data_IF_135203482518
#
_entry.id   IF_135203482518
#
_cell.length_a   1.000
_cell.length_b   1.000
_cell.length_c   1.000
_cell.angle_alpha   90.00
_cell.angle_beta   90.00
_cell.angle_gamma   90.00
#
_symmetry.space_group_name_H-M   'P 1'
#
loop_
_entity.id
_entity.type
_entity.pdbx_description
1 polymer ?
#
# COMPACT_ATOMS: atom_id res chain seq x y z
N UNK A 1 -16.48 -18.44 2.59
CA UNK A 1 -15.74 -19.21 4.00
C UNK A 1 -14.20 -18.53 4.03
N UNK A 2 -13.33 -19.04 2.93
CA UNK A 2 -11.75 -18.41 2.59
C UNK A 2 -11.97 -16.85 3.18
N UNK A 3 -12.47 -15.73 2.40
CA UNK A 3 -11.99 -14.30 3.08
C UNK A 3 -12.99 -13.82 4.29
N UNK A 4 -13.90 -14.82 5.05
CA UNK A 4 -14.57 -14.45 6.49
C UNK A 4 -13.87 -14.98 7.10
N UNK A 5 -13.04 -16.24 6.97
CA UNK A 5 -11.72 -16.53 8.27
C UNK A 5 -10.67 -15.42 8.00
N UNK A 6 -10.21 -14.69 6.82
CA UNK A 6 -9.01 -13.88 6.49
C UNK A 6 -9.37 -12.69 7.12
N UNK A 7 -10.91 -12.32 7.39
CA UNK A 7 -11.37 -11.00 8.17
C UNK A 7 -11.31 -11.08 9.58
N UNK A 8 -11.79 -12.44 10.10
CA UNK A 8 -11.33 -12.35 11.22
C UNK A 8 -10.04 -12.50 11.97
N UNK A 9 -8.95 -13.23 11.26
CA UNK A 9 -7.54 -13.70 11.02
C UNK A 9 -7.09 -12.00 11.65
N UNK A 10 -7.41 -11.06 10.64
CA UNK A 10 -6.64 -9.82 10.04
C UNK A 10 -7.24 -9.18 11.85
N UNK A 11 -8.73 -9.17 11.85
CA UNK A 11 -9.13 -8.37 13.03
C UNK A 11 -8.09 -8.85 14.07
N UNK A 12 -7.84 -10.19 14.61
CA UNK A 12 -7.05 -10.50 15.86
C UNK A 12 -5.69 -10.19 15.72
N UNK A 13 -5.08 -9.89 15.07
CA UNK A 13 -3.84 -9.33 14.42
C UNK A 13 -3.86 -8.21 14.98
N UNK A 14 -5.01 -7.42 14.40
CA UNK A 14 -4.77 -5.65 14.08
C UNK A 14 -4.91 -5.17 15.75
N UNK A 15 -6.05 -5.96 16.30
CA UNK A 15 -6.80 -5.37 17.43
C UNK A 15 -6.14 -6.31 18.93
N UNK A 16 -5.62 -7.22 18.61
CA UNK A 16 -5.01 -8.24 19.47
C UNK A 16 -6.35 -8.75 20.34
N UNK A 17 -7.29 -8.90 19.96
CA UNK A 17 -9.09 -9.51 20.69
C UNK A 17 -9.74 -10.63 19.71
N UNK A 18 -10.51 -11.17 20.44
CA UNK A 18 -11.21 -12.24 19.63
C UNK A 18 -12.26 -11.15 18.71
N UNK A 19 -11.87 -11.90 17.43
CA UNK A 19 -13.26 -11.20 16.60
C UNK A 19 -14.50 -11.70 17.02
N UNK A 20 -15.85 -11.31 17.32
CA UNK A 20 -16.44 -11.66 17.56
C UNK A 20 -17.90 -10.52 17.00
N UNK A 21 -18.83 -11.38 15.99
CA UNK A 21 -19.70 -10.56 15.32
C UNK A 21 -21.21 -11.66 15.01
N UNK A 22 -22.37 -10.92 14.81
CA UNK A 22 -23.53 -11.37 14.02
C UNK A 22 -24.03 -11.72 13.17
N UNK A 23 -22.75 -10.67 11.66
CA UNK A 23 -22.56 -11.07 10.73
C UNK A 23 -21.57 -11.93 10.24
N UNK A 24 -22.36 -12.71 9.15
CA UNK A 24 -21.93 -14.08 8.78
C UNK A 24 -21.22 -14.08 7.32
N UNK A 25 -21.57 -12.86 7.00
CA UNK A 25 -21.15 -13.09 5.55
C UNK A 25 -21.55 -13.84 4.50
N UNK A 26 -23.18 -13.98 4.78
CA UNK A 26 -23.75 -15.39 4.24
C UNK A 26 -23.37 -16.58 4.38
N UNK A 27 -22.53 -16.82 5.72
CA UNK A 27 -22.13 -18.18 6.04
C UNK A 27 -23.32 -18.73 7.29
N UNK A 28 -23.62 -20.17 7.33
CA UNK A 28 -24.36 -20.56 8.05
C UNK A 28 -23.45 -20.21 9.85
N UNK A 29 -24.50 -19.93 10.50
CA UNK A 29 -23.89 -19.45 11.60
C UNK A 29 -22.89 -20.55 12.66
N UNK A 30 -22.96 -21.89 12.28
CA UNK A 30 -21.92 -22.16 12.61
C UNK A 30 -20.75 -22.53 12.16
N UNK A 31 -20.76 -22.60 10.88
CA UNK A 31 -19.05 -22.29 10.29
C UNK A 31 -19.29 -20.67 10.55
N UNK A 32 -19.62 -19.75 10.64
CA UNK A 32 -19.14 -18.54 10.80
C UNK A 32 -18.11 -18.46 12.50
N UNK A 33 -18.82 -19.29 13.40
CA UNK A 33 -18.55 -19.04 14.44
C UNK A 33 -17.25 -20.61 14.82
N UNK A 34 -17.47 -21.42 13.73
CA UNK A 34 -15.88 -22.02 13.49
C UNK A 34 -14.93 -21.40 13.30
N UNK A 35 -15.10 -20.62 12.29
CA UNK A 35 -13.78 -19.59 11.32
C UNK A 35 -13.47 -18.87 12.58
N UNK A 36 -14.42 -17.72 13.63
CA UNK A 36 -13.94 -16.84 14.21
C UNK A 36 -13.18 -17.90 14.96
N UNK A 37 -13.75 -18.86 15.67
CA UNK A 37 -12.77 -19.52 16.79
C UNK A 37 -11.24 -20.22 16.22
N UNK A 38 -11.32 -20.78 14.99
CA UNK A 38 -9.93 -20.90 14.57
C UNK A 38 -8.93 -20.06 14.58
N UNK A 39 -9.61 -18.94 14.19
CA UNK A 39 -8.73 -17.40 14.42
C UNK A 39 -8.42 -17.18 15.42
N UNK A 40 -9.00 -16.84 16.59
CA UNK A 40 -8.81 -16.47 17.74
C UNK A 40 -7.63 -17.41 18.09
N UNK A 41 -7.59 -19.15 17.97
CA UNK A 41 -6.97 -20.29 18.36
C UNK A 41 -5.53 -19.48 18.07
N UNK A 42 -5.52 -19.46 16.38
CA UNK A 42 -4.10 -19.33 15.98
C UNK A 42 -3.51 -18.53 16.14
N UNK A 43 -4.26 -17.08 16.05
CA UNK A 43 -3.51 -15.67 15.95
C UNK A 43 -3.43 -15.30 17.69
N UNK A 44 -4.55 -15.33 18.60
CA UNK A 44 -4.12 -14.89 20.02
C UNK A 44 -2.85 -15.99 20.73
N UNK A 45 -3.11 -17.20 20.85
CA UNK A 45 -2.42 -17.99 21.22
C UNK A 45 -0.70 -17.91 20.56
N UNK A 46 -0.68 -17.10 19.38
CA UNK A 46 0.72 -16.94 19.02
C UNK A 46 1.05 -15.68 18.57
N UNK A 47 0.95 -14.45 19.07
CA UNK A 47 0.77 -13.29 19.11
C UNK A 47 2.05 -12.73 18.59
N UNK A 48 2.95 -13.62 19.24
CA UNK A 48 4.55 -13.20 18.86
C UNK A 48 5.22 -13.70 17.29
N UNK A 49 4.53 -14.58 17.59
CA UNK A 49 4.90 -15.50 15.60
C UNK A 49 4.23 -14.02 14.93
N UNK A 50 3.34 -13.38 15.10
CA UNK A 50 2.45 -12.40 14.12
C UNK A 50 2.65 -11.05 14.83
N UNK A 51 3.99 -10.98 15.12
CA UNK A 51 4.67 -9.76 15.51
C UNK A 51 4.01 -8.68 16.09
N UNK A 52 2.48 -9.04 17.04
CA UNK A 52 1.88 -8.15 17.81
C UNK A 52 2.44 -8.62 19.01
N UNK A 53 3.70 -8.62 19.98
CA UNK A 53 3.91 -9.00 21.27
C UNK A 53 4.45 -7.37 21.64
N UNK A 54 3.41 -6.40 21.24
CA UNK A 54 4.07 -4.41 21.90
C UNK A 54 4.75 -4.93 23.53
N UNK A 55 4.90 -6.01 24.22
CA UNK A 55 5.27 -5.84 25.46
C UNK A 55 6.78 -5.86 25.16
N UNK A 56 7.69 -6.10 24.08
CA UNK A 56 9.03 -6.47 23.83
C UNK A 56 9.45 -6.21 22.65
N UNK A 57 9.20 -5.02 21.92
CA UNK A 57 10.11 -4.73 20.75
C UNK A 57 10.69 -3.87 21.97
N UNK A 58 11.88 -3.87 21.72
CA UNK A 58 13.04 -2.10 21.70
C UNK A 58 12.42 -1.21 21.58
N UNK A 59 12.02 -0.50 22.51
CA UNK A 59 11.81 0.87 22.18
C UNK A 59 12.88 1.66 21.06
N UNK A 60 12.59 1.87 19.86
CA UNK A 60 13.82 1.91 18.95
C UNK A 60 13.76 0.98 17.51
N UNK A 61 13.40 -0.15 17.67
CA UNK A 61 13.92 -0.34 16.21
C UNK A 61 12.59 -0.57 15.59
N UNK A 62 10.97 -0.55 15.91
CA UNK A 62 9.84 -0.03 15.22
C UNK A 62 9.93 1.43 14.70
N UNK A 63 10.46 2.49 15.50
CA UNK A 63 10.69 3.40 14.97
C UNK A 63 11.66 3.98 13.89
N UNK A 64 12.55 2.92 14.07
CA UNK A 64 13.41 3.05 12.53
C UNK A 64 13.66 2.13 11.44
N UNK A 65 12.55 1.18 11.09
CA UNK A 65 12.24 0.96 10.29
C UNK A 65 11.12 1.56 9.60
N UNK A 66 10.16 1.71 10.11
CA UNK A 66 8.76 2.28 10.43
C UNK A 66 8.76 4.05 10.77
N UNK A 67 9.80 5.12 10.10
CA UNK A 67 9.26 6.49 10.77
C UNK A 67 7.92 6.80 10.74
N UNK A 68 8.00 7.62 11.28
CA UNK A 68 6.31 8.27 10.73
C UNK A 68 6.53 9.65 9.85
N UNK A 69 6.05 9.43 8.38
CA UNK A 69 7.17 9.88 7.41
C UNK A 69 6.56 11.26 7.96
N UNK A 70 7.44 12.53 7.53
CA UNK A 70 7.29 13.50 7.65
C UNK A 70 7.42 14.26 6.70
N UNK A 71 6.98 13.37 5.70
CA UNK A 71 6.81 14.40 4.26
C UNK A 71 5.43 14.86 3.91
N UNK A 72 5.37 15.70 2.80
CA UNK A 72 4.00 16.04 2.20
C UNK A 72 2.98 14.77 1.61
N UNK A 73 1.91 14.31 2.31
CA UNK A 73 1.28 13.70 1.62
C UNK A 73 0.32 13.87 0.66
N UNK A 74 0.65 14.66 0.21
CA UNK A 74 -0.58 15.40 -1.03
C UNK A 74 -0.92 14.03 -2.03
N UNK A 75 -2.24 13.98 -2.65
CA UNK A 75 -2.37 13.21 -3.51
C UNK A 75 -3.23 13.44 -4.34
N UNK A 76 -3.61 13.11 -5.55
CA UNK A 76 -5.07 13.46 -5.91
C UNK A 76 -6.40 13.88 -5.45
N UNK A 77 -6.35 12.32 -4.62
CA UNK A 77 -7.43 12.32 -3.37
C UNK A 77 -7.88 13.37 -2.52
N UNK A 78 -6.07 13.17 -1.79
CA UNK A 78 -6.33 14.32 -0.89
C UNK A 78 -6.39 15.81 -1.26
N UNK A 79 -6.03 15.93 -2.04
CA UNK A 79 -5.90 17.49 -2.96
C UNK A 79 -7.41 17.73 -3.19
N UNK A 80 -8.29 16.63 -3.12
CA UNK A 80 -9.81 16.95 -3.66
C UNK A 80 -10.64 17.49 -2.12
N UNK A 81 -11.90 18.78 -2.07
CA UNK A 81 -13.10 18.78 -1.22
C UNK A 81 -13.51 17.41 -0.64
N UNK A 82 -13.19 17.60 0.38
CA UNK A 82 -14.04 16.07 1.48
C UNK A 82 -15.52 15.88 1.32
N UNK A 83 -15.59 14.53 0.49
CA UNK A 83 -16.65 13.56 0.12
C UNK A 83 -16.58 13.72 -1.49
N UNK A 84 -15.85 14.08 -2.68
CA UNK A 84 -15.61 14.53 -3.83
C UNK A 84 -15.57 13.02 -4.36
N UNK A 85 -14.83 12.18 -3.61
CA UNK A 85 -14.59 10.57 -4.19
C UNK A 85 -13.38 10.60 -4.18
N UNK A 86 -13.06 9.49 -4.62
CA UNK A 86 -11.55 8.87 -4.72
C UNK A 86 -10.64 9.56 -6.27
N UNK A 87 -9.68 10.00 -6.43
CA UNK A 87 -9.05 10.12 -7.66
C UNK A 87 -9.16 9.01 -8.94
N UNK A 88 -9.98 9.37 -9.76
CA UNK A 88 -10.18 8.68 -11.02
C UNK A 88 -8.81 8.60 -11.32
N UNK A 89 -8.46 7.07 -12.71
CA UNK A 89 -7.47 6.61 -13.77
C UNK A 89 -6.67 8.25 -13.71
N UNK A 90 -7.55 8.94 -14.59
CA UNK A 90 -7.06 10.26 -15.22
C UNK A 90 -6.42 10.88 -14.50
N UNK A 91 -6.75 11.24 -13.54
CA UNK A 91 -6.37 12.39 -12.60
C UNK A 91 -5.14 11.74 -11.76
N UNK A 92 -5.24 9.90 -11.74
CA UNK A 92 -3.58 9.73 -11.29
C UNK A 92 -2.29 9.72 -12.33
N UNK A 93 -2.92 9.67 -13.39
CA UNK A 93 -1.95 9.53 -14.20
C UNK A 93 -1.43 11.30 -14.66
N UNK A 94 -2.48 11.99 -14.71
CA UNK A 94 -1.98 13.32 -14.76
C UNK A 94 -0.73 14.02 -13.72
N UNK A 95 -1.44 13.77 -12.25
CA UNK A 95 -0.22 13.68 -10.72
C UNK A 95 1.46 13.32 -11.28
N UNK A 96 0.91 11.78 -11.72
CA UNK A 96 2.37 11.28 -11.86
C UNK A 96 3.25 12.01 -12.95
N UNK A 97 2.66 12.38 -13.74
CA UNK A 97 2.86 12.82 -15.16
C UNK A 97 3.69 14.39 -15.14
N UNK A 98 3.02 14.88 -14.12
CA UNK A 98 3.64 16.18 -13.35
C UNK A 98 4.96 16.40 -12.15
N UNK A 99 4.93 15.09 -11.66
CA UNK A 99 5.93 14.75 -10.75
C UNK A 99 6.93 14.47 -11.70
N UNK A 100 6.78 13.67 -13.07
CA UNK A 100 8.01 13.27 -14.15
C UNK A 100 8.01 14.91 -14.78
N UNK A 101 7.96 15.87 -14.97
CA UNK A 101 7.95 16.92 -15.79
C UNK A 101 8.44 17.81 -14.77
N UNK A 102 8.26 18.08 -13.38
CA UNK A 102 9.24 18.62 -12.47
C UNK A 102 10.53 17.87 -11.86
N UNK A 103 10.42 16.70 -12.46
CA UNK A 103 12.09 15.90 -11.95
C UNK A 103 12.95 15.46 -13.09
N UNK A 104 13.18 16.17 -13.86
CA UNK A 104 13.86 16.00 -14.54
C UNK A 104 15.14 14.92 -15.28
N UNK A 105 15.38 14.16 -16.13
CA UNK A 105 16.87 13.32 -15.20
C UNK A 105 16.23 11.89 -14.30
N UNK A 106 15.46 12.26 -13.58
CA UNK A 106 15.06 11.51 -12.47
C UNK A 106 14.09 10.39 -12.61
N UNK A 107 13.11 10.70 -13.25
CA UNK A 107 11.67 9.74 -13.60
C UNK A 107 11.77 10.28 -15.19
N UNK A 108 10.60 8.81 -15.48
CA UNK A 108 10.10 8.89 -17.06
C UNK A 108 8.89 8.41 -16.68
N UNK A 109 8.21 8.42 -17.61
CA UNK A 109 6.84 7.72 -17.52
C UNK A 109 6.60 7.16 -19.46
N UNK A 110 6.63 5.69 -19.62
CA UNK A 110 6.29 5.18 -20.88
C UNK A 110 4.36 4.21 -20.31
N UNK A 111 4.10 4.16 -21.57
CA UNK A 111 3.07 3.27 -21.88
C UNK A 111 3.74 1.98 -22.01
N UNK A 112 3.26 0.85 -21.90
CA UNK A 112 4.15 -0.53 -21.92
C UNK A 112 2.63 -1.45 -22.88
N UNK A 113 1.39 -0.70 -22.76
CA UNK A 113 0.08 -1.39 -23.35
C UNK A 113 -1.18 -0.87 -23.18
N UNK A 114 -1.96 -1.32 -23.53
CA UNK A 114 -3.59 -0.98 -23.67
C UNK A 114 -4.41 -2.07 -23.14
N UNK A 115 -5.29 -1.63 -22.04
CA UNK A 115 -6.32 -2.39 -22.05
C UNK A 115 -7.80 -2.64 -22.94
N UNK A 116 -8.35 -3.93 -22.61
CA UNK A 116 -9.44 -4.37 -23.38
C UNK A 116 -10.46 -3.19 -23.68
N UNK A 117 -10.64 -2.02 -23.18
CA UNK A 117 -11.04 -0.67 -22.56
C UNK A 117 -10.21 0.08 -23.75
N UNK A 118 -9.55 0.37 -24.30
CA UNK A 118 -8.70 1.16 -24.76
C UNK A 118 -7.70 2.15 -23.82
N UNK A 119 -7.56 1.64 -22.46
CA UNK A 119 -7.02 2.74 -21.45
C UNK A 119 -5.83 2.12 -21.99
N UNK A 120 -4.70 2.93 -21.79
CA UNK A 120 -3.12 2.94 -21.67
C UNK A 120 -2.52 2.32 -20.33
N UNK A 121 -1.68 1.53 -20.50
CA UNK A 121 -1.55 1.09 -18.83
C UNK A 121 -0.12 1.80 -18.82
N UNK A 122 0.14 2.98 -18.24
CA UNK A 122 1.58 3.64 -17.88
C UNK A 122 2.72 2.77 -17.11
N UNK A 123 3.53 3.08 -16.94
CA UNK A 123 4.88 2.28 -16.15
C UNK A 123 5.88 3.87 -16.35
N UNK A 124 5.93 4.13 -14.54
CA UNK A 124 6.74 5.05 -14.20
C UNK A 124 7.86 4.39 -13.65
N UNK A 125 9.16 5.19 -14.37
CA UNK A 125 10.44 4.75 -14.32
C UNK A 125 11.46 5.60 -12.68
N UNK A 126 11.56 5.10 -12.26
CA UNK A 126 12.28 6.52 -11.10
C UNK A 126 13.91 5.62 -10.75
N UNK A 127 14.39 6.81 -11.06
CA UNK A 127 16.49 6.87 -10.74
C UNK A 127 16.48 6.72 -11.82
N UNK A 128 18.26 6.53 -12.58
CA UNK A 128 18.48 6.14 -13.41
C UNK A 128 18.71 4.36 -13.29
N UNK A 129 19.02 3.97 -14.41
CA UNK A 129 18.89 2.41 -14.31
C UNK A 129 20.73 2.03 -14.11
N UNK A 130 20.71 1.92 -13.50
CA UNK A 130 22.15 0.91 -13.42
C UNK A 130 22.68 -0.48 -12.55
N UNK A 131 23.93 -1.05 -13.38
CA UNK A 131 23.88 -2.69 -12.91
C UNK A 131 24.35 -2.49 -11.23
N UNK A 132 24.30 -1.06 -10.71
CA UNK A 132 25.08 -1.62 -9.17
C UNK A 132 23.59 -1.28 -8.56
N UNK A 133 22.43 -0.82 -8.70
CA UNK A 133 21.43 -0.35 -8.13
C UNK A 133 20.44 -1.57 -8.23
N UNK A 134 19.77 -1.82 -6.53
CA UNK A 134 18.70 -2.49 -6.52
C UNK A 134 17.16 -2.20 -7.28
N UNK A 135 16.91 -3.50 -8.42
CA UNK A 135 15.40 -2.45 -9.26
C UNK A 135 14.37 -3.07 -8.29
N UNK A 136 13.60 -2.29 -7.96
CA UNK A 136 12.47 -2.50 -7.95
C UNK A 136 11.21 -2.85 -8.44
N UNK A 137 10.36 -3.29 -8.32
CA UNK A 137 9.36 -3.17 -9.23
C UNK A 137 7.68 -3.02 -8.10
N UNK A 138 7.53 -2.37 -8.33
CA UNK A 138 6.14 -1.62 -7.57
C UNK A 138 4.63 -1.90 -8.48
N UNK A 139 3.79 -2.68 -8.07
CA UNK A 139 2.51 -2.31 -9.08
C UNK A 139 1.47 -2.28 -7.50
N UNK A 140 0.78 -1.48 -8.36
CA UNK A 140 -0.48 -1.26 -7.50
C UNK A 140 -1.64 -1.02 -8.35
N UNK A 141 -3.01 -0.86 -7.59
CA UNK A 141 -4.44 -1.14 -8.37
C UNK A 141 -4.65 -2.36 -9.10
N UNK A 142 -4.45 -3.37 -8.50
CA UNK A 142 -4.38 -5.14 -9.13
C UNK A 142 -5.69 -5.21 -9.17
N UNK A 143 -6.84 -4.78 -8.24
CA UNK A 143 -8.16 -4.80 -8.44
C UNK A 143 -8.67 -3.68 -8.36
N UNK A 144 -9.42 -3.21 -8.86
CA UNK A 144 -10.37 -1.72 -9.36
C UNK A 144 -10.73 -1.40 -7.99
N UNK A 145 -11.29 -2.19 -7.86
CA UNK A 145 -12.15 -1.95 -6.26
C UNK A 145 -11.14 -1.68 -4.83
N UNK A 146 -9.62 -1.30 -4.92
CA UNK A 146 -8.74 -1.30 -3.79
C UNK A 146 -7.81 -0.12 -3.83
N UNK A 147 -8.44 0.79 -4.10
CA UNK A 147 -7.77 2.56 -4.49
C UNK A 147 -6.97 2.85 -3.36
N UNK A 148 -6.82 2.23 -2.56
CA UNK A 148 -5.52 2.48 -1.19
C UNK A 148 -3.64 2.23 -2.27
N UNK A 149 -3.85 1.25 -2.68
CA UNK A 149 -2.63 0.91 -3.74
C UNK A 149 -2.13 2.32 -4.27
N UNK A 150 -2.81 2.26 -5.12
CA UNK A 150 -2.84 3.43 -6.04
C UNK A 150 -2.25 4.94 -5.67
N UNK A 151 -2.83 5.35 -4.04
CA UNK A 151 -2.84 6.54 -3.76
C UNK A 151 -1.49 6.46 -2.74
N UNK A 152 -0.79 5.44 -2.18
CA UNK A 152 0.33 5.08 -1.92
C UNK A 152 1.30 5.18 -2.68
N UNK A 153 1.14 4.65 -3.91
CA UNK A 153 2.35 4.89 -4.89
C UNK A 153 2.27 6.32 -4.98
N UNK A 154 1.71 7.15 -5.88
CA UNK A 154 0.89 8.41 -5.73
C UNK A 154 2.09 9.51 -4.25
N UNK A 155 1.88 8.69 -3.15
CA UNK A 155 2.66 9.02 -2.06
C UNK A 155 3.91 9.07 -2.46
N UNK A 156 4.34 7.47 -2.55
CA UNK A 156 6.23 7.29 -2.57
C UNK A 156 6.56 7.88 -4.10
N UNK A 157 5.62 7.75 -5.20
CA UNK A 157 6.27 8.90 -5.90
C UNK A 157 6.78 10.05 -5.62
N UNK A 158 6.01 10.96 -5.50
CA UNK A 158 6.02 12.43 -4.62
C UNK A 158 7.21 12.04 -3.57
N UNK A 159 7.15 11.58 -2.52
CA UNK A 159 8.45 11.38 -1.42
C UNK A 159 9.58 11.03 -2.23
N UNK A 160 9.91 10.13 -3.02
CA UNK A 160 11.25 9.81 -4.33
C UNK A 160 11.70 10.74 -4.87
N UNK A 161 10.63 11.41 -5.56
CA UNK A 161 10.79 12.86 -6.37
C UNK A 161 11.38 14.21 -5.72
N UNK A 162 10.26 14.19 -4.74
CA UNK A 162 10.30 15.86 -4.04
C UNK A 162 11.24 15.84 -2.76
N UNK A 163 11.43 14.93 -1.79
CA UNK A 163 12.02 15.27 -0.69
C UNK A 163 13.30 14.50 -0.83
N UNK A 164 14.30 15.06 -0.16
CA UNK A 164 15.80 15.05 -0.42
C UNK A 164 16.25 13.63 0.13
N UNK A 165 15.55 13.29 1.00
CA UNK A 165 16.12 11.73 1.36
C UNK A 165 15.29 10.68 0.49
N UNK A 166 14.31 10.78 -0.07
CA UNK A 166 13.58 10.38 -1.04
C UNK A 166 14.59 10.22 -2.47
N UNK A 167 14.92 10.98 -2.81
CA UNK A 167 16.45 11.45 -3.83
C UNK A 167 17.58 10.83 -3.71
N UNK A 168 18.16 10.46 -2.47
CA UNK A 168 18.95 10.21 -2.15
C UNK A 168 18.78 8.64 -2.22
N UNK A 169 17.81 8.10 -1.76
CA UNK A 169 17.22 6.54 -1.96
C UNK A 169 17.70 5.99 -3.86
N UNK A 170 17.07 7.34 -4.57
CA UNK A 170 17.42 7.13 -5.80
C UNK A 170 18.88 6.90 -6.14
N UNK A 171 19.31 7.63 -5.71
CA UNK A 171 21.13 6.83 -5.82
C UNK A 171 21.49 5.13 -5.83
N UNK A 172 20.38 4.62 -4.75
CA UNK A 172 20.54 3.10 -4.76
C UNK A 172 19.99 2.29 -5.07
N UNK A 173 18.32 2.76 -5.07
CA UNK A 173 17.64 1.96 -6.05
C UNK A 173 17.64 2.44 -7.49
N UNK A 174 16.63 1.69 -8.27
CA UNK A 174 16.14 2.28 -9.56
C UNK A 174 14.48 1.78 -9.52
N UNK A 175 13.42 2.42 -9.36
CA UNK A 175 12.40 2.00 -9.16
C UNK A 175 10.94 1.87 -10.66
N UNK A 176 10.61 0.81 -10.80
CA UNK A 176 9.34 0.78 -11.97
C UNK A 176 8.26 0.04 -11.40
#
# INVERSE_FOLDING_TARGET
>A
AGSYLAACVFYAIFFGEPFSSDYYAGLPSETALYLQRIAQEVVLANLVLWNRNQSKQPAGVTASFYPDPKFDRETPTLSKPYGSGLASVDEIKDYLQQLVVRSPGLAYMENIGVTKQGRTIPVLYLGTPDKKKVRVWIQAALHGNEPAGAEAVCMLVRYLLCEKEGRELLNHIAVA
#
